data_IF_497971511902
#
_entry.id   IF_497971511902
#
_cell.length_a   1.000
_cell.length_b   1.000
_cell.length_c   1.000
_cell.angle_alpha   90.00
_cell.angle_beta   90.00
_cell.angle_gamma   90.00
#
_symmetry.space_group_name_H-M   'P 1'
#
loop_
_entity.id
_entity.type
_entity.pdbx_description
1 polymer ?
#
# COMPACT_ATOMS: atom_id res chain seq x y z
N UNK A 1 20.46 2.28 -4.27
CA UNK A 1 18.73 1.32 -5.16
C UNK A 1 17.84 1.18 -3.72
N UNK A 2 16.96 2.14 -4.10
CA UNK A 2 15.47 2.42 -3.40
C UNK A 2 14.97 0.90 -3.61
N UNK A 3 14.56 0.16 -2.80
CA UNK A 3 13.73 -0.89 -3.58
C UNK A 3 11.99 -0.72 -3.29
N UNK A 4 11.05 -0.66 -4.27
CA UNK A 4 9.86 -0.53 -4.33
C UNK A 4 9.24 -2.11 -4.74
N UNK A 5 8.03 -2.53 -3.48
CA UNK A 5 7.42 -3.73 -3.54
C UNK A 5 5.98 -3.34 -4.02
N UNK A 6 5.87 -4.49 -4.83
CA UNK A 6 4.57 -4.25 -5.91
C UNK A 6 3.99 -5.66 -5.10
N UNK A 7 2.67 -5.30 -4.97
CA UNK A 7 1.64 -6.14 -4.83
C UNK A 7 0.44 -6.05 -5.84
N UNK A 8 -0.02 -7.45 -6.11
CA UNK A 8 -1.23 -7.79 -6.98
C UNK A 8 -2.35 -8.58 -6.27
N UNK A 9 -3.69 -8.13 -6.72
CA UNK A 9 -4.78 -9.35 -6.65
C UNK A 9 -4.81 -10.38 -7.19
N UNK A 10 -5.43 -11.08 -7.04
CA UNK A 10 -5.76 -12.71 -8.65
C UNK A 10 -6.26 -12.08 -9.92
N UNK A 11 -6.69 -10.55 -9.86
CA UNK A 11 -7.00 -10.24 -11.22
C UNK A 11 -6.08 -9.19 -12.01
N UNK A 12 -4.50 -9.68 -10.96
CA UNK A 12 -3.42 -8.76 -11.67
C UNK A 12 -3.44 -7.25 -11.67
N UNK A 13 -4.80 -6.57 -10.59
CA UNK A 13 -4.53 -5.51 -10.11
C UNK A 13 -3.31 -4.86 -9.54
N UNK A 14 -2.67 -3.85 -9.49
CA UNK A 14 -2.29 -3.39 -8.40
C UNK A 14 -2.39 -2.69 -7.09
N UNK A 15 -2.31 -3.47 -6.15
CA UNK A 15 -3.14 -3.02 -4.76
C UNK A 15 -2.00 -2.07 -3.89
N UNK A 16 -0.88 -2.59 -3.92
CA UNK A 16 -0.27 -2.12 -3.05
C UNK A 16 1.16 -1.17 -3.61
N UNK A 17 1.71 -0.62 -3.04
CA UNK A 17 3.27 0.13 -4.05
C UNK A 17 4.27 0.26 -1.99
N UNK A 18 4.86 -0.56 -1.42
CA UNK A 18 5.75 0.04 -0.47
C UNK A 18 7.13 0.96 -0.89
N UNK A 19 7.16 1.65 -0.81
CA UNK A 19 7.99 2.52 -0.80
C UNK A 19 9.42 2.92 0.15
N UNK A 20 10.10 2.23 0.58
CA UNK A 20 11.26 2.24 2.21
C UNK A 20 11.28 3.48 2.71
N UNK A 21 11.45 4.63 1.65
CA UNK A 21 11.90 6.14 2.07
C UNK A 21 10.69 7.03 2.20
N UNK A 22 10.01 7.10 1.42
CA UNK A 22 8.43 7.78 1.02
C UNK A 22 7.41 7.64 1.98
N UNK A 23 6.23 7.12 0.67
CA UNK A 23 4.68 6.78 0.68
C UNK A 23 4.66 5.34 0.58
N UNK A 24 3.67 4.84 1.17
CA UNK A 24 3.19 3.56 0.76
C UNK A 24 1.66 3.84 0.31
N UNK A 25 1.14 3.30 -0.87
CA UNK A 25 -0.02 3.66 -1.64
C UNK A 25 -0.65 2.31 -1.45
N UNK A 26 -1.94 2.32 -1.30
CA UNK A 26 -2.80 1.60 -1.63
C UNK A 26 -4.05 1.67 -2.56
N UNK A 27 -4.38 0.82 -3.42
CA UNK A 27 -5.47 0.96 -4.45
C UNK A 27 -6.74 0.24 -4.25
N UNK A 28 -7.64 0.80 -3.89
CA UNK A 28 -9.35 -0.23 -4.55
C UNK A 28 -9.94 -0.18 -5.82
N UNK A 29 -10.40 -1.43 -6.22
CA UNK A 29 -10.97 -1.64 -7.07
C UNK A 29 -12.40 -1.64 -6.73
N UNK A 30 -13.43 -1.28 -8.15
CA UNK A 30 -14.83 -1.87 -7.54
C UNK A 30 -14.57 -3.00 -8.42
N UNK A 31 -15.93 -3.88 -8.50
CA UNK A 31 -16.18 -5.16 -8.91
C UNK A 31 -16.14 -5.68 -10.30
N UNK A 32 -15.88 -4.22 -10.91
CA UNK A 32 -15.93 -4.15 -12.82
C UNK A 32 -14.55 -4.27 -12.88
N UNK A 33 -13.70 -4.21 -11.75
CA UNK A 33 -11.94 -3.48 -12.39
C UNK A 33 -11.84 -2.22 -12.10
N UNK A 34 -12.42 -0.76 -12.34
CA UNK A 34 -12.01 0.20 -12.15
C UNK A 34 -11.33 0.82 -10.89
N UNK A 35 -10.42 1.14 -10.62
CA UNK A 35 -10.07 1.92 -9.88
C UNK A 35 -10.44 2.92 -8.70
N UNK A 36 -11.47 2.60 -7.64
CA UNK A 36 -11.94 3.42 -6.66
C UNK A 36 -11.40 4.29 -5.92
N UNK A 37 -10.46 3.97 -5.64
CA UNK A 37 -9.61 4.87 -4.62
C UNK A 37 -8.23 4.64 -4.61
N UNK A 38 -7.18 5.78 -3.90
CA UNK A 38 -6.58 5.42 -2.80
C UNK A 38 -5.72 6.00 -1.96
N UNK A 39 -5.24 5.25 -0.91
CA UNK A 39 -4.73 5.87 0.01
C UNK A 39 -3.42 5.88 0.29
N UNK A 40 -2.85 7.05 0.61
CA UNK A 40 -1.46 7.43 0.86
C UNK A 40 -1.48 7.57 2.24
N UNK A 41 -0.09 6.45 2.48
CA UNK A 41 0.73 6.61 3.47
C UNK A 41 1.89 7.34 4.01
N UNK A 42 1.54 8.62 4.15
CA UNK A 42 3.63 8.54 4.22
C UNK A 42 3.61 8.38 5.37
N UNK A 43 5.14 7.92 5.52
CA UNK A 43 5.67 7.59 7.22
C UNK A 43 6.29 8.80 7.86
N UNK A 44 5.13 9.70 8.55
CA UNK A 44 5.48 10.13 10.00
C UNK A 44 6.24 9.28 10.93
N UNK A 45 7.51 9.72 10.26
CA UNK A 45 8.85 8.99 10.93
C UNK A 45 9.00 9.31 11.93
N UNK A 46 7.75 7.88 13.05
CA UNK A 46 8.26 7.98 14.61
C UNK A 46 6.73 6.71 15.23
N UNK A 47 7.47 5.62 15.05
CA UNK A 47 6.54 4.76 16.23
C UNK A 47 5.46 4.21 15.79
N UNK A 48 4.62 4.11 14.70
CA UNK A 48 3.14 3.78 14.25
C UNK A 48 2.94 2.24 14.14
N UNK A 49 4.52 2.22 13.02
CA UNK A 49 4.64 0.86 12.21
C UNK A 49 4.19 -0.86 12.94
N UNK A 50 5.13 -0.46 14.58
CA UNK A 50 4.82 -1.41 14.92
C UNK A 50 3.36 -1.61 15.90
N UNK A 51 2.68 -0.76 15.72
CA UNK A 51 0.90 -1.07 16.01
C UNK A 51 0.23 -1.68 15.21
N UNK A 52 0.50 -1.99 14.26
CA UNK A 52 -0.57 -2.37 12.82
C UNK A 52 -0.10 -3.71 12.22
N UNK A 53 1.21 -4.22 12.51
CA UNK A 53 1.98 -5.81 12.49
C UNK A 53 1.62 -6.19 13.49
N UNK A 54 0.89 -5.65 14.35
CA UNK A 54 0.36 -7.04 15.86
C UNK A 54 -1.45 -6.84 15.95
N UNK A 55 -1.62 -6.49 15.17
CA UNK A 55 -3.21 -6.29 15.18
C UNK A 55 -3.68 -8.01 14.48
N UNK A 56 -4.76 -8.49 14.96
CA UNK A 56 -4.98 -9.97 15.10
C UNK A 56 -5.53 -9.51 13.54
#
# INVERSE_FOLDING_TARGET
>A
YEKEEYKYDPLNQLVEVKNRNEENRKYFYDSLGNRAGEIKMSYIKIGLWSYFDKLP
#
